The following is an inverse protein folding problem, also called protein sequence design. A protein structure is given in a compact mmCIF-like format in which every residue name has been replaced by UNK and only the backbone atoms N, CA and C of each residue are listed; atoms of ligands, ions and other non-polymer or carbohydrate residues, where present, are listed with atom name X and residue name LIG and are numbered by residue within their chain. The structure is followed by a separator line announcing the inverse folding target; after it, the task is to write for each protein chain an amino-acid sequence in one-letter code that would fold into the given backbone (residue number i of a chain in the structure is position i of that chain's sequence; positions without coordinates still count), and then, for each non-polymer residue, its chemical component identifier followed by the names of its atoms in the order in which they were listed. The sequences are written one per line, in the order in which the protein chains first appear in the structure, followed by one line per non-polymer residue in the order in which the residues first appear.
data_IF_099531034159
#
_entry.id   IF_099531034159
#
_cell.length_a   1.000
_cell.length_b   1.000
_cell.length_c   1.000
_cell.angle_alpha   90.00
_cell.angle_beta   90.00
_cell.angle_gamma   90.00
#
_symmetry.space_group_name_H-M   'P 1'
#
loop_
_entity.id
_entity.type
_entity.pdbx_description
1 polymer ?
#
# COMPACT_ATOMS: atom_id res chain seq x y z
N UNK A 1 -32.82 -28.17 48.76
CA UNK A 1 -31.30 -29.15 48.78
C UNK A 1 -30.13 -28.53 47.75
N UNK A 2 -29.42 -27.95 47.84
CA UNK A 2 -28.36 -27.51 47.51
C UNK A 2 -27.18 -28.67 47.22
N UNK A 3 -26.49 -29.25 46.03
CA UNK A 3 -24.84 -29.27 46.42
C UNK A 3 -24.04 -28.93 45.56
N UNK A 4 -23.57 -27.72 46.35
CA UNK A 4 -22.21 -27.45 45.87
C UNK A 4 -21.07 -28.14 46.32
N UNK A 5 -20.52 -28.21 44.91
CA UNK A 5 -19.25 -29.14 45.13
C UNK A 5 -18.22 -28.32 43.95
N UNK A 6 -17.08 -27.50 45.09
CA UNK A 6 -15.80 -27.28 44.63
C UNK A 6 -15.24 -28.16 44.27
N UNK A 7 -14.35 -28.54 43.36
CA UNK A 7 -13.38 -29.11 43.08
C UNK A 7 -12.22 -27.79 42.05
N UNK A 8 -11.62 -27.75 43.11
CA UNK A 8 -10.34 -27.07 42.34
C UNK A 8 -9.62 -28.01 41.95
N UNK A 9 -9.27 -27.39 40.45
CA UNK A 9 -8.62 -28.60 39.32
C UNK A 9 -7.37 -27.18 39.30
N UNK A 10 -6.02 -27.92 38.67
CA UNK A 10 -4.89 -26.71 39.17
C UNK A 10 -4.89 -26.17 37.66
N UNK A 11 -4.18 -25.00 37.88
CA UNK A 11 -3.17 -24.37 36.50
C UNK A 11 -2.45 -25.10 36.02
N UNK A 12 -2.60 -25.58 34.84
CA UNK A 12 -1.31 -25.90 34.12
C UNK A 12 -0.58 -25.14 32.76
N UNK A 13 -0.17 -24.16 33.39
CA UNK A 13 1.23 -23.60 31.91
C UNK A 13 1.91 -24.74 31.73
N UNK A 14 1.06 -24.71 30.26
CA UNK A 14 1.95 -25.47 29.12
C UNK A 14 2.56 -24.45 28.80
N UNK A 15 4.39 -24.70 28.47
CA UNK A 15 5.19 -24.14 27.87
C UNK A 15 5.21 -24.54 26.61
N UNK A 16 5.74 -23.42 25.54
CA UNK A 16 6.02 -23.52 24.38
C UNK A 16 5.35 -24.20 23.36
N UNK A 17 5.01 -23.70 22.91
CA UNK A 17 5.08 -23.73 21.15
C UNK A 17 6.37 -23.27 20.47
N UNK A 18 6.88 -24.35 19.93
CA UNK A 18 8.20 -24.31 18.85
C UNK A 18 7.79 -23.54 17.59
N UNK A 19 7.99 -22.00 17.53
CA UNK A 19 8.14 -21.64 15.91
C UNK A 19 8.03 -22.92 15.20
N UNK A 20 7.03 -22.94 13.86
CA UNK A 20 6.64 -23.76 12.58
C UNK A 20 7.94 -22.57 12.09
N UNK A 21 9.63 -23.22 12.03
CA UNK A 21 10.05 -22.78 10.75
C UNK A 21 9.37 -23.25 9.47
N UNK A 22 8.84 -22.52 8.91
CA UNK A 22 7.98 -23.53 7.62
C UNK A 22 9.76 -22.45 6.51
N UNK A 23 10.35 -23.07 6.36
CA UNK A 23 11.46 -23.12 5.48
C UNK A 23 10.77 -23.52 4.11
N UNK A 24 10.86 -22.27 3.30
CA UNK A 24 10.15 -22.12 2.49
C UNK A 24 9.75 -21.13 1.66
N UNK A 25 9.70 -20.06 1.54
CA UNK A 25 9.83 -18.62 1.40
C UNK A 25 11.19 -17.72 1.00
N UNK A 26 11.83 -17.92 0.00
CA UNK A 26 12.60 -16.79 -0.53
C UNK A 26 12.71 -15.41 0.12
N UNK A 27 14.08 -15.49 0.83
CA UNK A 27 15.17 -14.66 1.42
C UNK A 27 15.10 -13.49 0.53
N UNK A 28 14.33 -12.26 0.32
CA UNK A 28 14.29 -11.03 0.60
C UNK A 28 15.03 -10.64 1.28
N UNK A 29 16.07 -9.51 1.55
CA UNK A 29 15.42 -8.77 2.42
C UNK A 29 14.72 -8.15 2.74
N UNK A 30 14.11 -8.40 3.91
CA UNK A 30 13.27 -7.31 4.55
C UNK A 30 14.05 -6.19 5.35
N UNK A 31 13.79 -5.21 3.99
CA UNK A 31 14.72 -3.60 4.29
C UNK A 31 13.67 -3.41 5.40
N UNK A 32 14.79 -3.20 6.56
CA UNK A 32 14.07 -2.52 7.93
C UNK A 32 14.75 -0.93 7.57
N UNK A 33 14.10 -0.34 6.59
CA UNK A 33 14.27 0.87 6.69
C UNK A 33 14.15 2.02 7.64
N UNK A 34 14.68 2.39 7.83
CA UNK A 34 14.88 3.47 8.93
C UNK A 34 13.39 4.42 9.03
N UNK A 35 13.33 4.89 10.08
CA UNK A 35 12.23 6.06 9.32
C UNK A 35 12.60 7.51 8.74
N UNK A 36 12.65 6.98 7.38
CA UNK A 36 13.35 7.89 6.64
C UNK A 36 12.29 9.32 6.71
N UNK A 37 12.24 9.97 7.03
CA UNK A 37 11.57 11.48 7.08
C UNK A 37 11.49 11.66 5.53
N UNK A 38 10.60 11.77 4.96
CA UNK A 38 10.07 11.90 3.64
C UNK A 38 10.66 13.31 3.29
N UNK A 39 11.33 13.29 2.28
CA UNK A 39 11.83 15.23 1.86
C UNK A 39 10.38 15.58 1.11
N UNK A 40 10.18 17.20 1.12
CA UNK A 40 9.65 17.80 0.35
C UNK A 40 9.51 17.27 -1.41
N UNK A 41 10.71 17.26 -1.79
CA UNK A 41 10.54 16.71 -2.84
C UNK A 41 10.47 15.11 -3.21
N UNK A 42 10.15 14.15 -2.20
CA UNK A 42 9.52 13.22 -2.18
C UNK A 42 8.08 12.58 -2.18
N UNK A 43 7.92 13.53 -0.78
CA UNK A 43 6.36 14.35 -0.71
C UNK A 43 5.26 14.64 -2.30
N UNK A 44 6.59 15.78 -2.74
CA UNK A 44 5.48 16.30 -3.78
C UNK A 44 5.80 15.55 -5.37
N UNK A 45 6.74 14.61 -4.99
CA UNK A 45 6.99 13.71 -6.86
C UNK A 45 5.66 12.68 -6.64
N UNK A 46 5.32 12.07 -5.40
CA UNK A 46 4.24 11.08 -4.79
C UNK A 46 2.91 11.75 -5.36
N UNK A 47 2.48 13.24 -4.72
CA UNK A 47 1.35 13.96 -5.32
C UNK A 47 1.74 14.14 -6.59
N UNK A 48 2.36 14.16 -7.55
CA UNK A 48 1.90 14.22 -8.58
C UNK A 48 2.06 12.99 -9.78
N UNK A 49 2.55 12.42 -8.99
CA UNK A 49 2.42 10.70 -9.48
C UNK A 49 1.32 9.99 -9.25
N UNK A 50 0.56 10.46 -8.06
CA UNK A 50 -0.56 9.90 -7.27
C UNK A 50 -2.16 10.72 -8.24
N UNK A 51 -2.11 11.70 -8.61
CA UNK A 51 -2.41 12.67 -8.98
C UNK A 51 -2.89 12.14 -10.57
N UNK A 52 -1.67 12.18 -11.29
CA UNK A 52 -1.67 10.87 -12.73
C UNK A 52 -1.96 9.95 -12.51
N UNK A 53 -1.49 8.96 -11.52
CA UNK A 53 -2.48 7.67 -11.74
C UNK A 53 -3.75 7.88 -11.16
N UNK A 54 -4.18 8.59 -10.80
CA UNK A 54 -5.72 8.35 -10.04
C UNK A 54 -6.27 9.25 -11.56
N UNK A 55 -5.48 10.44 -12.47
CA UNK A 55 -6.53 9.91 -14.01
C UNK A 55 -6.70 9.09 -14.79
N UNK A 56 -5.18 8.42 -14.42
CA UNK A 56 -5.30 6.97 -15.35
C UNK A 56 -6.41 5.66 -15.46
N UNK A 57 -6.69 5.47 -14.10
CA UNK A 57 -7.38 4.96 -13.26
C UNK A 57 -8.66 5.01 -13.74
N UNK A 58 -8.98 6.45 -13.88
CA UNK A 58 -10.45 6.93 -13.95
C UNK A 58 -10.60 6.43 -15.29
N UNK A 59 -9.56 6.93 -16.57
CA UNK A 59 -9.44 7.09 -17.56
C UNK A 59 -10.10 5.05 -17.72
N UNK A 60 -9.34 4.37 -17.51
CA UNK A 60 -8.67 3.15 -17.30
C UNK A 60 -10.56 2.31 -17.21
N UNK A 61 -11.35 2.85 -16.00
CA UNK A 61 -12.39 2.21 -15.69
C UNK A 61 -13.36 2.74 -17.04
N UNK A 62 -13.66 4.25 -17.48
CA UNK A 62 -14.79 4.25 -18.20
C UNK A 62 -14.50 3.48 -19.63
N UNK A 63 -13.12 3.25 -19.45
CA UNK A 63 -12.99 2.03 -20.92
C UNK A 63 -13.39 0.39 -20.77
N UNK A 64 -12.94 0.01 -19.36
CA UNK A 64 -13.35 -1.07 -19.23
C UNK A 64 -14.90 -1.58 -19.06
N UNK A 65 -15.32 -0.24 -18.71
CA UNK A 65 -17.31 -0.70 -18.59
C UNK A 65 -17.53 -1.16 -19.70
N UNK A 66 -16.77 -0.87 -21.06
CA UNK A 66 -17.41 -1.09 -22.26
C UNK A 66 -16.60 -2.01 -23.31
N UNK A 67 -15.77 -2.86 -22.48
CA UNK A 67 -15.21 -4.16 -22.92
C UNK A 67 -15.98 -5.67 -22.79
N UNK A 68 -15.52 -6.14 -23.55
CA UNK A 68 -15.25 -7.53 -23.24
C UNK A 68 -14.49 -8.29 -22.27
N UNK A 69 -14.74 -9.55 -21.80
CA UNK A 69 -13.51 -9.72 -20.34
C UNK A 69 -12.40 -10.03 -21.16
N UNK A 70 -12.19 -10.53 -22.02
CA UNK A 70 -10.99 -10.96 -22.64
C UNK A 70 -10.35 -8.96 -22.82
N UNK A 71 -10.43 -8.48 -23.13
CA UNK A 71 -9.94 -7.13 -23.67
C UNK A 71 -9.45 -6.33 -22.44
N UNK A 72 -10.87 -6.72 -21.50
CA UNK A 72 -10.23 -6.04 -20.25
C UNK A 72 -8.77 -6.46 -19.73
N UNK A 73 -8.69 -7.87 -19.51
CA UNK A 73 -7.28 -8.09 -18.88
C UNK A 73 -6.13 -7.46 -19.55
N UNK A 74 -5.84 -7.72 -21.28
CA UNK A 74 -5.44 -6.27 -21.76
C UNK A 74 -5.10 -5.29 -21.67
N UNK A 75 -6.40 -4.76 -21.32
CA UNK A 75 -6.18 -2.96 -20.82
C UNK A 75 -5.58 -3.24 -19.45
N UNK A 76 -5.67 -3.96 -18.87
CA UNK A 76 -5.25 -4.02 -17.55
C UNK A 76 -3.68 -3.87 -17.11
N UNK A 77 -3.12 -5.24 -18.03
CA UNK A 77 -2.02 -5.63 -18.22
C UNK A 77 -0.80 -3.97 -18.55
N UNK A 78 -1.77 -3.25 -19.60
CA UNK A 78 -1.31 -2.19 -20.12
C UNK A 78 -1.41 -0.72 -18.79
N UNK A 79 -2.44 -1.21 -18.34
CA UNK A 79 -2.93 0.19 -17.35
C UNK A 79 -1.36 -0.21 -16.25
N UNK A 80 -1.41 -1.56 -15.88
CA UNK A 80 -0.19 -1.70 -14.49
C UNK A 80 1.60 -0.86 -15.66
N UNK A 81 1.42 -1.17 -16.91
CA UNK A 81 2.87 -0.91 -17.28
C UNK A 81 2.90 1.02 -17.12
N UNK A 82 1.87 1.25 -17.60
CA UNK A 82 1.40 2.78 -17.06
C UNK A 82 1.50 3.65 -16.01
N UNK A 83 1.05 2.80 -15.15
CA UNK A 83 1.40 3.46 -13.65
C UNK A 83 2.79 3.13 -13.40
N UNK A 84 3.55 2.23 -13.50
CA UNK A 84 5.09 2.09 -13.39
C UNK A 84 5.64 3.14 -14.35
N UNK A 85 5.63 3.73 -15.42
CA UNK A 85 5.94 4.69 -15.98
C UNK A 85 5.79 6.02 -15.49
N UNK A 86 3.89 6.22 -14.55
CA UNK A 86 3.97 7.39 -14.22
C UNK A 86 4.85 7.69 -13.00
N UNK A 87 5.04 6.22 -11.92
CA UNK A 87 6.04 6.56 -11.03
C UNK A 87 7.36 6.96 -11.39
N UNK A 88 8.04 6.44 -12.38
CA UNK A 88 9.40 6.63 -12.89
C UNK A 88 9.58 7.87 -13.77
N UNK A 89 8.48 8.56 -14.13
CA UNK A 89 8.60 9.63 -14.88
C UNK A 89 8.89 10.80 -13.58
N UNK A 90 8.22 10.99 -12.54
CA UNK A 90 8.30 11.78 -11.33
C UNK A 90 9.81 10.97 -10.37
N UNK A 91 10.50 10.21 -10.70
CA UNK A 91 11.46 9.83 -10.55
C UNK A 91 11.58 9.36 -9.44
N UNK A 92 10.56 8.37 -8.99
CA UNK A 92 10.41 7.87 -7.86
C UNK A 92 10.34 6.11 -8.63
N UNK A 93 10.85 4.55 -7.99
CA UNK A 93 10.35 3.59 -8.20
C UNK A 93 9.15 3.18 -7.77
N UNK A 94 8.64 1.73 -7.94
CA UNK A 94 6.89 1.81 -7.30
C UNK A 94 7.48 1.18 -5.82
N UNK A 95 8.64 0.63 -5.37
CA UNK A 95 9.07 0.36 -4.38
C UNK A 95 8.79 1.30 -2.92
N UNK A 96 9.13 2.43 -3.69
CA UNK A 96 9.27 4.15 -3.13
C UNK A 96 7.85 4.30 -2.66
N UNK A 97 7.44 4.60 -4.51
CA UNK A 97 5.57 5.00 -3.89
C UNK A 97 5.05 4.27 -3.40
N UNK A 98 5.13 2.82 -2.80
CA UNK A 98 4.23 1.91 -1.87
C UNK A 98 5.00 2.30 -0.41
N UNK A 99 6.22 2.53 -0.74
CA UNK A 99 6.77 2.89 0.86
C UNK A 99 5.87 4.43 1.68
N UNK A 100 5.95 5.38 0.36
CA UNK A 100 5.46 6.58 0.56
C UNK A 100 3.92 6.68 1.19
N UNK A 101 3.41 5.79 0.40
CA UNK A 101 1.89 5.47 0.08
C UNK A 101 1.43 4.90 1.70
N UNK A 102 2.25 3.80 2.46
CA UNK A 102 2.17 3.78 3.73
C UNK A 102 2.25 4.40 4.95
N UNK A 103 3.13 5.39 4.32
CA UNK A 103 4.06 6.66 5.92
C UNK A 103 2.34 7.55 5.14
N UNK A 104 1.95 8.01 4.19
CA UNK A 104 1.06 8.54 3.91
C UNK A 104 -0.44 8.18 4.83
N UNK A 105 -0.81 6.62 4.14
CA UNK A 105 -1.87 6.40 4.80
C UNK A 105 -1.74 6.44 6.39
N UNK A 106 -0.70 6.08 6.99
CA UNK A 106 -0.35 6.28 8.59
C UNK A 106 -0.49 7.87 8.96
N UNK A 107 -0.04 8.89 8.61
CA UNK A 107 0.30 10.18 9.25
C UNK A 107 -0.90 11.12 8.81
N UNK A 108 -1.94 11.55 8.96
CA UNK A 108 -2.92 12.18 9.07
C UNK A 108 -2.31 13.74 8.15
N UNK A 109 -1.95 13.98 8.48
CA UNK A 109 -0.48 15.46 8.15
C UNK A 109 0.19 15.02 6.76
N UNK A 110 0.47 14.08 6.46
CA UNK A 110 0.82 13.91 5.41
C UNK A 110 0.00 13.85 4.31
N UNK A 111 -1.42 13.19 4.49
CA UNK A 111 -2.36 13.13 3.67
C UNK A 111 -3.03 14.60 3.15
N UNK A 112 -3.12 15.15 4.35
CA UNK A 112 -3.27 16.58 4.08
C UNK A 112 -2.72 17.50 3.50
N UNK A 113 -1.51 17.24 3.25
CA UNK A 113 0.21 17.79 2.87
C UNK A 113 -0.36 17.14 0.99
N UNK A 114 -0.38 16.33 0.90
CA UNK A 114 -0.26 15.68 -0.60
C UNK A 114 -1.74 15.98 -0.95
N UNK A 115 -2.71 15.75 -0.12
CA UNK A 115 -4.27 16.31 -0.95
C UNK A 115 -3.78 18.30 -1.38
N UNK A 116 -3.10 18.71 -0.73
CA UNK A 116 -3.26 20.39 -1.19
C UNK A 116 -2.05 20.01 -1.77
N UNK A 117 -1.22 19.33 -2.18
CA UNK A 117 0.22 19.69 -3.30
C UNK A 117 -0.60 18.82 -4.68
N UNK A 118 -1.56 18.06 -4.53
CA UNK A 118 -2.62 17.36 -5.40
C UNK A 118 -3.59 18.37 -6.42
N UNK A 119 -4.08 19.34 -5.32
CA UNK A 119 -5.01 20.67 -5.41
C UNK A 119 -3.83 21.66 -6.27
N UNK A 120 -2.93 22.05 -5.82
CA UNK A 120 -2.10 23.27 -6.11
C UNK A 120 -1.56 22.69 -7.90
N UNK A 121 -1.04 21.61 -7.92
CA UNK A 121 -1.27 20.87 -9.21
C UNK A 121 -2.26 20.92 -10.52
N UNK A 122 -3.48 20.58 -9.87
CA UNK A 122 -4.54 21.02 -10.62
C UNK A 122 -4.90 22.34 -11.16
N UNK A 123 -4.69 23.32 -10.13
CA UNK A 123 -4.86 24.43 -10.61
C UNK A 123 -4.02 25.08 -11.17
N UNK A 124 -2.81 24.47 -11.40
CA UNK A 124 -1.28 25.33 -12.19
C UNK A 124 -1.62 24.46 -13.72
N UNK A 125 -2.33 23.35 -13.76
CA UNK A 125 -2.69 22.95 -15.33
C UNK A 125 -3.83 23.50 -16.25
#
# INVERSE_FOLDING_TARGET
MPRIFYAAVPLLLLTAFPALASDGAQTGPIAKGQPTKLTPRQIHAYASALLEIQTLKQKLSSQLAKLEPQQADLLQSRAQAEMVRVVEKHGLDLSAFNAISAEVERQGRLRDQVKQLMMEELLST
#
